data_IF_531500630144
#
_entry.id   IF_531500630144
#
_cell.length_a   1.000
_cell.length_b   1.000
_cell.length_c   1.000
_cell.angle_alpha   90.00
_cell.angle_beta   90.00
_cell.angle_gamma   90.00
#
_symmetry.space_group_name_H-M   'P 1'
#
loop_
_entity.id
_entity.type
_entity.pdbx_description
1 polymer ?
#
# COMPACT_ATOMS: atom_id res chain seq x y z
N UNK A 1 5.81 16.16 -5.80
CA UNK A 1 6.21 15.56 -4.38
C UNK A 1 4.93 15.37 -3.71
N UNK A 2 3.61 15.90 -3.65
CA UNK A 2 2.92 15.68 -2.77
C UNK A 2 1.90 13.97 -3.29
N UNK A 3 1.80 13.93 -4.33
CA UNK A 3 1.10 12.73 -4.51
C UNK A 3 1.75 11.39 -4.23
N UNK A 4 2.99 10.77 -3.40
CA UNK A 4 3.64 10.21 -3.06
C UNK A 4 3.68 10.09 -1.72
N UNK A 5 3.70 11.17 -1.23
CA UNK A 5 3.52 10.81 0.58
C UNK A 5 1.64 11.03 0.62
N UNK A 6 0.86 11.34 -0.04
CA UNK A 6 -0.61 10.97 -0.20
C UNK A 6 -0.87 9.52 -0.13
N UNK A 7 -0.54 9.44 -1.23
CA UNK A 7 -0.57 7.81 -1.10
C UNK A 7 -0.10 6.85 0.12
N UNK A 8 1.18 7.12 0.41
CA UNK A 8 1.69 6.33 1.94
C UNK A 8 0.89 6.47 2.87
N UNK A 9 0.59 8.24 2.95
CA UNK A 9 -0.68 8.46 4.10
C UNK A 9 -2.01 7.88 4.07
N UNK A 10 -2.17 7.89 3.17
CA UNK A 10 -3.68 7.29 2.52
C UNK A 10 -4.21 5.68 3.43
N UNK A 11 -2.58 5.08 2.95
CA UNK A 11 -2.50 3.65 3.35
C UNK A 11 -2.50 3.41 4.48
N UNK A 12 -1.41 4.48 5.37
CA UNK A 12 -0.94 4.09 6.60
C UNK A 12 -2.49 4.27 7.44
N UNK A 13 -2.85 5.58 7.34
CA UNK A 13 -3.74 5.49 8.16
C UNK A 13 -5.43 4.61 7.96
N UNK A 14 -5.19 4.20 6.28
CA UNK A 14 -6.31 2.93 6.47
C UNK A 14 -6.05 1.58 7.17
N UNK A 15 -4.64 1.61 7.22
CA UNK A 15 -4.09 0.22 7.97
C UNK A 15 -4.00 0.51 9.79
N UNK A 16 -3.53 1.59 10.04
CA UNK A 16 -4.10 2.53 11.51
C UNK A 16 -5.64 2.09 11.71
N UNK A 17 -6.54 2.44 11.05
CA UNK A 17 -8.05 2.10 11.46
C UNK A 17 -8.41 0.59 11.37
N UNK A 18 -7.93 -0.17 10.67
CA UNK A 18 -8.60 -1.43 10.57
C UNK A 18 -7.47 -2.45 11.11
N UNK A 19 -6.41 -2.46 11.32
CA UNK A 19 -5.53 -3.12 11.88
C UNK A 19 -5.13 -2.18 13.57
N UNK A 20 -5.51 -1.49 13.97
CA UNK A 20 -5.70 -0.93 15.09
C UNK A 20 -3.84 -0.76 14.94
N UNK A 21 -2.97 -0.37 14.03
CA UNK A 21 -1.63 -0.37 14.42
C UNK A 21 -1.27 0.96 14.51
N UNK A 22 0.12 1.17 15.38
CA UNK A 22 0.42 2.14 15.21
C UNK A 22 0.99 3.36 13.89
N UNK A 23 0.90 4.70 13.75
CA UNK A 23 1.34 5.62 13.13
C UNK A 23 2.47 4.64 12.27
N UNK A 24 3.67 4.59 13.01
CA UNK A 24 4.97 4.43 12.66
C UNK A 24 5.57 3.05 11.85
N UNK A 25 4.48 2.05 12.42
CA UNK A 25 4.78 0.71 12.06
C UNK A 25 3.60 0.59 10.51
N UNK A 26 2.82 1.47 10.52
CA UNK A 26 1.79 1.52 9.25
C UNK A 26 2.51 2.01 8.33
N UNK A 27 3.27 3.15 8.66
CA UNK A 27 4.32 4.00 7.67
C UNK A 27 4.79 2.83 7.02
N UNK A 28 6.24 2.22 7.79
CA UNK A 28 7.07 1.72 7.66
C UNK A 28 6.64 0.48 6.73
N UNK A 29 5.54 -0.09 7.09
CA UNK A 29 5.33 -1.83 6.60
C UNK A 29 4.64 -0.87 4.55
N UNK A 30 3.95 0.28 4.46
CA UNK A 30 3.86 1.04 3.07
C UNK A 30 4.81 1.24 2.99
N UNK A 31 6.03 1.70 3.24
CA UNK A 31 7.10 2.59 2.51
C UNK A 31 7.72 1.57 2.54
N UNK A 32 8.22 0.43 2.96
CA UNK A 32 8.98 -0.58 2.29
C UNK A 32 8.24 -1.56 1.33
N UNK A 33 6.65 -1.79 1.66
CA UNK A 33 6.60 -2.44 0.36
C UNK A 33 6.36 -1.89 -1.34
N UNK A 34 6.24 -0.26 -1.28
CA UNK A 34 6.31 0.40 -1.99
C UNK A 34 7.91 0.34 -2.97
N UNK A 35 8.53 0.35 -1.64
CA UNK A 35 10.13 0.64 -2.31
C UNK A 35 10.21 -0.86 -2.77
N UNK A 36 10.23 -2.11 -2.65
CA UNK A 36 9.77 -3.25 -2.85
C UNK A 36 9.81 -3.65 -4.30
N UNK A 37 7.80 -3.29 -4.26
CA UNK A 37 7.66 -2.87 -5.94
C UNK A 37 8.09 -2.30 -6.90
N UNK A 38 8.78 -0.82 -6.46
CA UNK A 38 9.44 -0.14 -7.54
C UNK A 38 10.81 -0.84 -7.92
N UNK A 39 11.35 -1.45 -7.21
CA UNK A 39 12.90 -2.33 -7.20
C UNK A 39 12.66 -3.43 -8.12
N UNK A 40 11.37 -4.57 -7.60
CA UNK A 40 10.98 -5.45 -8.61
C UNK A 40 10.38 -5.30 -10.18
N UNK A 41 10.23 -3.96 -9.83
CA UNK A 41 10.02 -3.33 -11.75
C UNK A 41 10.95 -2.71 -11.79
N UNK A 42 11.80 -2.16 -11.60
CA UNK A 42 13.14 -1.50 -11.75
C UNK A 42 12.54 -0.33 -12.43
N UNK A 43 12.13 0.68 -11.72
CA UNK A 43 11.09 1.78 -11.98
C UNK A 43 11.20 2.68 -11.31
N UNK A 44 10.79 4.28 -11.55
CA UNK A 44 10.39 5.18 -10.02
C UNK A 44 9.12 5.55 -10.12
N UNK A 45 8.47 5.55 -8.81
CA UNK A 45 6.98 5.96 -8.47
C UNK A 45 6.37 7.23 -9.84
N UNK A 46 7.18 7.92 -9.99
CA UNK A 46 7.18 9.14 -11.03
C UNK A 46 6.39 8.34 -12.05
N UNK A 47 7.09 7.61 -12.61
CA UNK A 47 6.85 6.74 -14.00
C UNK A 47 5.66 5.84 -14.15
N UNK A 48 5.57 5.49 -13.11
CA UNK A 48 3.97 4.66 -12.70
C UNK A 48 2.98 5.72 -12.45
N UNK A 49 3.15 6.62 -12.01
CA UNK A 49 2.01 7.97 -11.82
C UNK A 49 1.77 8.38 -13.36
N UNK A 50 2.75 8.43 -13.88
CA UNK A 50 2.09 8.97 -15.42
C UNK A 50 2.23 7.90 -16.81
N UNK A 51 2.03 6.75 -16.28
CA UNK A 51 1.37 5.39 -16.79
C UNK A 51 0.24 4.91 -16.80
N UNK A 52 -0.47 4.27 -17.88
CA UNK A 52 -1.69 4.00 -17.81
C UNK A 52 -2.32 3.73 -16.14
N UNK A 53 -3.72 3.51 -16.42
CA UNK A 53 -4.52 3.06 -15.50
C UNK A 53 -4.01 1.33 -15.15
N UNK A 54 -3.82 0.78 -16.30
CA UNK A 54 -4.20 -0.37 -16.15
C UNK A 54 -2.35 -1.13 -15.51
N UNK A 55 -1.17 -0.18 -15.88
CA UNK A 55 0.32 0.17 -15.08
C UNK A 55 0.03 -0.05 -13.27
N UNK A 56 -1.05 1.27 -13.65
CA UNK A 56 -0.88 1.62 -11.95
C UNK A 56 -1.57 0.99 -11.63
N UNK A 57 -2.73 0.29 -11.66
CA UNK A 57 -3.69 -0.70 -11.23
C UNK A 57 -2.75 -1.76 -10.72
N UNK A 58 -1.93 -2.59 -11.51
CA UNK A 58 -0.98 -3.45 -11.21
C UNK A 58 0.20 -3.33 -10.43
N UNK A 59 0.34 -2.14 -10.21
CA UNK A 59 1.78 -1.71 -9.28
C UNK A 59 0.61 -1.92 -8.32
N UNK A 60 -0.33 -1.18 -7.90
CA UNK A 60 -1.09 -1.26 -6.62
C UNK A 60 -1.52 -2.65 -6.30
N UNK A 61 -1.80 -3.30 -6.87
CA UNK A 61 -1.75 -4.49 -6.54
C UNK A 61 -0.51 -5.69 -5.76
N UNK A 62 0.90 -4.81 -6.58
CA UNK A 62 2.01 -5.50 -5.81
C UNK A 62 2.30 -5.27 -5.01
N UNK A 63 2.12 -4.29 -4.93
CA UNK A 63 2.41 -3.16 -3.43
C UNK A 63 1.51 -4.29 -2.28
N UNK A 64 0.67 -3.73 -2.71
CA UNK A 64 -0.99 -4.38 -1.73
C UNK A 64 -0.13 -6.12 -0.72
N UNK A 65 0.12 -6.84 -2.04
CA UNK A 65 0.57 -8.32 -1.96
C UNK A 65 1.97 -8.44 -0.73
N UNK A 66 2.53 -7.45 -1.03
CA UNK A 66 3.68 -6.99 -0.14
C UNK A 66 3.56 -6.63 1.08
N UNK A 67 2.28 -5.62 1.34
CA UNK A 67 1.71 -5.25 2.70
C UNK A 67 1.38 -6.49 3.53
N UNK A 68 0.21 -7.35 2.51
CA UNK A 68 0.07 -8.61 3.18
C UNK A 68 1.26 -9.30 3.63
N UNK A 69 2.05 -9.65 2.69
CA UNK A 69 3.51 -10.71 3.05
C UNK A 69 3.81 -10.14 4.36
N UNK A 70 4.02 -8.87 4.72
CA UNK A 70 4.43 -8.22 5.89
C UNK A 70 4.00 -8.38 6.82
N UNK A 71 2.52 -8.44 6.94
CA UNK A 71 1.32 -8.40 8.15
C UNK A 71 0.95 -9.86 8.34
N UNK A 72 1.22 -10.34 7.24
CA UNK A 72 1.26 -12.38 7.40
C UNK A 72 2.78 -12.74 8.44
N UNK A 73 3.51 -12.01 8.32
CA UNK A 73 4.85 -12.09 9.61
C UNK A 73 4.17 -11.85 10.77
N UNK A 74 3.15 -10.91 11.30
CA UNK A 74 2.75 -10.68 12.78
C UNK A 74 1.84 -11.55 13.25
N UNK A 75 2.25 -11.96 14.40
CA UNK A 75 1.22 -13.13 15.08
C UNK A 75 0.35 -12.17 15.31
N UNK A 76 0.60 -10.87 15.55
CA UNK A 76 -0.72 -10.27 16.69
C UNK A 76 -2.26 -9.89 15.68
N UNK A 77 -1.78 -9.82 14.34
CA UNK A 77 -3.03 -9.92 13.50
C UNK A 77 -3.56 -11.26 12.52
N UNK A 78 -4.54 -11.64 12.83
CA UNK A 78 -4.97 -13.06 12.49
C UNK A 78 -5.50 -12.73 10.92
N UNK A 79 -5.60 -13.42 10.03
CA UNK A 79 -6.11 -13.36 8.83
C UNK A 79 -6.88 -12.90 8.41
N UNK A 80 -8.27 -12.50 8.94
CA UNK A 80 -9.78 -12.27 8.30
C UNK A 80 -9.22 -10.39 8.67
N UNK A 81 -8.67 -10.22 10.27
CA UNK A 81 -8.18 -9.07 9.96
C UNK A 81 -7.37 -8.50 8.79
N UNK A 82 -6.30 -8.87 8.51
CA UNK A 82 -5.78 -8.76 7.74
C UNK A 82 -6.03 -8.78 6.35
N UNK A 83 -7.06 -9.71 5.97
CA UNK A 83 -7.78 -9.30 4.55
C UNK A 83 -8.54 -7.84 4.63
N UNK A 84 -9.22 -7.43 5.46
CA UNK A 84 -9.88 -6.41 5.80
C UNK A 84 -9.23 -5.16 5.49
N UNK A 85 -8.10 -5.60 6.48
CA UNK A 85 -7.13 -4.24 5.69
C UNK A 85 -6.74 -3.92 4.69
N UNK A 86 -6.32 -4.91 4.08
CA UNK A 86 -5.68 -4.44 2.99
C UNK A 86 -6.99 -4.72 1.25
N UNK A 87 -8.06 -5.18 1.58
CA UNK A 87 -8.88 -4.88 0.92
C UNK A 87 -9.70 -3.20 0.85
N UNK A 88 -9.24 -2.58 2.23
CA UNK A 88 -9.52 -1.01 2.34
C UNK A 88 -8.46 -0.37 2.16
N UNK A 89 -7.06 -0.60 2.48
CA UNK A 89 -6.22 0.07 1.44
C UNK A 89 -6.09 -0.14 -0.15
N UNK A 90 -6.31 -0.91 0.00
CA UNK A 90 -6.77 -1.28 -2.15
C UNK A 90 -7.83 -0.48 -2.65
N UNK A 91 -8.96 0.01 -1.69
CA UNK A 91 -10.06 0.31 -2.24
C UNK A 91 -9.57 2.33 -2.24
N UNK A 92 -8.93 2.36 -0.79
CA UNK A 92 -8.80 4.05 -1.06
C UNK A 92 -7.44 4.00 -1.88
N UNK A 93 -6.71 3.31 -2.26
CA UNK A 93 -6.07 3.85 -3.48
C UNK A 93 -6.35 3.60 -4.76
N UNK A 94 -7.39 3.55 -4.79
CA UNK A 94 -8.40 3.01 -6.02
C UNK A 94 -8.59 4.89 -5.98
N UNK A 95 -9.51 4.69 -5.51
CA UNK A 95 -9.98 6.09 -4.98
C UNK A 95 -8.75 7.34 -5.23
N UNK A 96 -7.58 7.14 -4.65
CA UNK A 96 -7.06 8.74 -4.69
C UNK A 96 -6.32 8.23 -6.53
N UNK A 97 -6.31 7.46 -6.32
CA UNK A 97 -5.67 8.02 -8.13
C UNK A 97 -6.59 7.71 -8.99
N UNK A 98 -8.01 7.91 -9.04
CA UNK A 98 -8.82 7.84 -9.97
C UNK A 98 -8.95 9.63 -10.15
N UNK A 99 -8.76 10.78 -9.55
CA UNK A 99 -8.73 12.11 -9.42
C UNK A 99 -7.20 12.33 -9.61
#
# INVERSE_FOLDING_TARGET
MDRQIKMIDTGARAMQRMLAMERDDALEIITRAVVAELEDRSTKLDAVMISSKAEQTVFLRGVVGKVEQQLRKRTEFNEDLVRRGIQEVMRLWHESWSL
#
